data_IF_688885196298
#
_entry.id   IF_688885196298
#
_cell.length_a   1.000
_cell.length_b   1.000
_cell.length_c   1.000
_cell.angle_alpha   90.00
_cell.angle_beta   90.00
_cell.angle_gamma   90.00
#
_symmetry.space_group_name_H-M   'P 1'
#
loop_
_entity.id
_entity.type
_entity.pdbx_description
1 polymer ?
#
# COMPACT_ATOMS: atom_id res chain seq x y z
N UNK A 1 11.02 14.01 0.20
CA UNK A 1 9.69 13.62 0.03
C UNK A 1 9.57 13.31 -0.91
N UNK A 2 9.08 11.99 -1.67
CA UNK A 2 8.21 12.26 -3.05
C UNK A 2 6.60 11.64 -2.96
N UNK A 3 5.36 12.62 -3.15
CA UNK A 3 4.03 12.15 -2.94
C UNK A 3 3.75 10.86 -4.38
N UNK A 4 3.32 9.81 -3.60
CA UNK A 4 2.85 8.82 -4.07
C UNK A 4 0.92 8.32 -4.49
N UNK A 5 1.04 7.97 -5.75
CA UNK A 5 -0.65 7.41 -5.91
C UNK A 5 -0.71 6.54 -6.56
N UNK A 6 -1.67 5.94 -6.55
CA UNK A 6 -2.56 4.74 -7.39
C UNK A 6 -3.00 5.51 -8.94
N UNK A 7 -2.69 5.14 -9.90
CA UNK A 7 -2.84 5.58 -11.04
C UNK A 7 -3.91 4.12 -11.84
N UNK A 8 -5.26 4.53 -12.13
CA UNK A 8 -5.48 3.78 -13.27
C UNK A 8 -6.06 4.06 -14.03
N UNK A 9 -5.83 4.39 -15.49
CA UNK A 9 -6.10 4.58 -16.56
C UNK A 9 -5.44 6.43 -16.62
N UNK A 10 -6.50 6.90 -16.51
CA UNK A 10 -6.41 8.57 -16.50
C UNK A 10 -6.45 9.27 -14.98
N UNK A 11 -7.03 8.34 -14.29
CA UNK A 11 -7.39 8.94 -12.85
C UNK A 11 -6.37 8.53 -11.88
N UNK A 12 -5.45 9.32 -10.78
CA UNK A 12 -4.81 9.44 -9.68
C UNK A 12 -5.06 9.11 -8.60
N UNK A 13 -5.32 8.28 -7.38
CA UNK A 13 -5.64 8.04 -6.41
C UNK A 13 -4.38 8.65 -5.23
N UNK A 14 -4.19 9.75 -4.85
CA UNK A 14 -3.57 10.36 -3.96
C UNK A 14 -3.16 8.62 -2.66
N UNK A 15 -2.20 8.60 -2.32
CA UNK A 15 -1.55 8.07 -0.98
C UNK A 15 -1.13 8.94 -0.17
N UNK A 16 0.28 9.57 -0.45
CA UNK A 16 1.08 10.66 0.61
C UNK A 16 2.52 10.03 0.08
N UNK A 17 2.94 10.29 1.18
CA UNK A 17 4.63 10.03 1.26
C UNK A 17 4.89 8.57 0.65
N UNK A 18 5.93 8.24 -0.22
CA UNK A 18 6.31 7.11 -0.64
C UNK A 18 7.14 6.44 0.65
N UNK A 19 7.68 6.78 1.38
CA UNK A 19 8.40 6.29 2.89
C UNK A 19 7.37 5.47 3.83
N UNK A 20 5.95 6.16 3.87
CA UNK A 20 5.18 5.87 4.63
C UNK A 20 4.33 4.74 3.80
N UNK A 21 4.81 4.63 2.33
CA UNK A 21 3.98 3.81 1.47
C UNK A 21 4.73 1.99 1.74
N UNK A 22 6.00 2.36 1.52
CA UNK A 22 7.25 1.76 1.81
C UNK A 22 7.16 0.74 2.90
N UNK A 23 6.97 1.70 4.14
CA UNK A 23 6.91 1.27 5.76
C UNK A 23 5.81 0.26 5.31
N UNK A 24 4.33 0.33 4.83
CA UNK A 24 3.49 -0.55 4.66
C UNK A 24 3.78 -1.82 4.10
N UNK A 25 4.45 -2.06 3.05
CA UNK A 25 5.01 -3.03 2.61
C UNK A 25 5.88 -3.36 3.17
N UNK A 26 6.92 -2.73 4.07
CA UNK A 26 7.78 -3.36 4.88
C UNK A 26 7.11 -4.16 5.75
N UNK A 27 6.23 -4.05 6.35
CA UNK A 27 4.94 -4.72 7.77
C UNK A 27 4.48 -5.61 7.27
N UNK A 28 4.25 -5.69 5.55
CA UNK A 28 3.85 -6.77 5.45
C UNK A 28 4.98 -8.04 5.21
N UNK A 29 5.81 -7.44 4.75
CA UNK A 29 7.35 -8.43 4.61
C UNK A 29 7.52 -9.22 5.90
N UNK A 30 7.48 -8.22 6.96
CA UNK A 30 8.30 -8.85 8.42
C UNK A 30 7.14 -9.69 8.93
N UNK A 31 5.97 -9.27 8.87
CA UNK A 31 4.75 -9.57 9.69
C UNK A 31 4.12 -10.65 9.35
N UNK A 32 3.54 -10.45 8.02
CA UNK A 32 2.82 -11.53 7.62
C UNK A 32 3.69 -12.45 6.59
N UNK A 33 4.81 -12.29 5.90
CA UNK A 33 5.99 -13.07 4.76
C UNK A 33 6.75 -13.65 5.30
N UNK A 34 7.18 -13.61 6.52
CA UNK A 34 8.12 -13.69 7.64
C UNK A 34 9.85 -13.91 6.92
N UNK A 35 9.98 -11.92 6.80
CA UNK A 35 10.93 -11.59 5.89
C UNK A 35 10.98 -12.10 4.58
N UNK A 36 10.42 -12.69 3.97
CA UNK A 36 10.34 -13.41 2.57
C UNK A 36 9.81 -12.50 1.71
N UNK A 37 9.86 -11.49 1.25
CA UNK A 37 8.96 -10.31 -0.18
C UNK A 37 8.38 -11.50 -0.68
N UNK A 38 7.40 -10.80 -0.73
CA UNK A 38 6.45 -11.74 -1.80
C UNK A 38 5.99 -12.94 -1.66
N UNK A 39 6.42 -14.19 -0.60
CA UNK A 39 6.45 -15.07 -0.54
C UNK A 39 5.27 -15.37 -0.68
N UNK A 40 3.92 -14.45 0.01
CA UNK A 40 2.65 -15.01 0.31
C UNK A 40 1.41 -14.11 -0.27
N UNK A 41 2.06 -13.42 -0.50
CA UNK A 41 0.99 -11.89 -1.07
C UNK A 41 1.57 -11.19 -2.68
N UNK A 42 2.23 -12.62 -3.48
CA UNK A 42 2.88 -11.91 -4.89
C UNK A 42 2.63 -10.76 -5.89
N UNK A 43 0.81 -10.24 -5.56
CA UNK A 43 0.42 -9.74 -6.21
C UNK A 43 0.29 -7.84 -5.99
N UNK A 44 0.48 -8.28 -4.56
CA UNK A 44 0.40 -6.83 -3.81
C UNK A 44 1.98 -6.45 -3.60
N UNK A 45 2.96 -7.66 -3.10
CA UNK A 45 4.28 -7.15 -3.17
C UNK A 45 5.34 -7.50 -4.00
N UNK A 46 5.03 -8.09 -5.24
CA UNK A 46 5.93 -8.17 -6.13
C UNK A 46 4.80 -7.57 -7.75
N UNK A 47 3.97 -7.59 -7.89
CA UNK A 47 3.33 -6.64 -9.30
C UNK A 47 3.31 -5.25 -8.73
N UNK A 48 2.28 -5.33 -7.70
CA UNK A 48 2.59 -3.60 -7.21
C UNK A 48 3.37 -2.84 -6.87
N UNK A 49 4.07 -3.23 -6.00
CA UNK A 49 5.52 -2.34 -5.74
C UNK A 49 6.67 -2.48 -6.72
N UNK A 50 7.16 -3.40 -7.69
CA UNK A 50 8.09 -3.56 -8.63
C UNK A 50 7.79 -3.31 -9.84
N UNK A 51 6.51 -3.64 -10.31
CA UNK A 51 6.67 -3.34 -11.93
C UNK A 51 6.05 -1.90 -11.93
N UNK A 52 6.99 -1.19 -11.92
CA UNK A 52 6.87 0.71 -12.60
C UNK A 52 5.78 0.54 -13.77
N UNK A 53 5.91 -0.40 -14.86
CA UNK A 53 5.93 -0.06 -16.46
C UNK A 53 3.60 -0.76 -15.80
N UNK A 54 3.31 -2.20 -15.63
CA UNK A 54 2.44 -2.35 -15.63
C UNK A 54 1.53 -2.42 -14.29
N UNK A 55 2.37 -2.85 -13.15
CA UNK A 55 2.04 -2.77 -11.62
C UNK A 55 0.79 -3.97 -11.94
N UNK A 56 -0.07 -3.93 -10.67
CA UNK A 56 -1.14 -4.87 -11.08
C UNK A 56 -1.78 -4.40 -12.69
N UNK A 57 -1.63 -6.05 -13.10
CA UNK A 57 -2.59 -6.44 -14.65
C UNK A 57 -4.36 -6.19 -13.83
N UNK A 58 -5.32 -5.65 -14.79
CA UNK A 58 -6.48 -6.25 -14.63
C UNK A 58 -6.71 -7.16 -14.53
N UNK A 59 -6.23 -8.10 -14.93
CA UNK A 59 -6.27 -10.00 -14.96
C UNK A 59 -6.33 -10.39 -13.65
N UNK A 60 -4.93 -9.90 -12.63
CA UNK A 60 -4.99 -10.02 -11.42
C UNK A 60 -5.82 -9.73 -10.34
N UNK A 61 -7.01 -8.47 -10.99
CA UNK A 61 -7.54 -7.86 -10.19
C UNK A 61 -8.40 -8.77 -8.80
N UNK A 62 -8.98 -10.04 -8.80
CA UNK A 62 -9.82 -10.54 -7.78
C UNK A 62 -8.45 -11.35 -7.02
N UNK A 63 -7.68 -11.69 -7.51
CA UNK A 63 -5.83 -11.98 -6.79
C UNK A 63 -5.77 -11.28 -5.46
N UNK A 64 -5.76 -9.85 -6.26
CA UNK A 64 -4.88 -8.53 -5.55
C UNK A 64 -6.14 -7.93 -4.61
N UNK A 65 -7.44 -7.69 -5.01
CA UNK A 65 -8.24 -7.98 -3.53
C UNK A 65 -8.37 -8.72 -2.50
N UNK A 66 -8.57 -10.37 -3.06
CA UNK A 66 -7.96 -11.41 -1.71
C UNK A 66 -6.82 -11.44 -0.93
N UNK A 67 -5.55 -11.02 -1.95
CA UNK A 67 -4.62 -10.44 -1.14
C UNK A 67 -4.49 -9.59 -0.31
N UNK A 68 -5.25 -8.37 -0.76
CA UNK A 68 -5.19 -6.82 -0.12
C UNK A 68 -6.14 -7.26 1.40
N UNK A 69 -7.27 -8.08 1.19
CA UNK A 69 -8.44 -8.90 2.31
C UNK A 69 -7.81 -8.85 3.34
N UNK A 70 -6.75 -10.12 3.13
CA UNK A 70 -6.13 -11.10 4.15
C UNK A 70 -5.21 -10.07 4.84
N UNK A 71 -4.71 -9.39 3.98
CA UNK A 71 -3.38 -8.30 4.89
C UNK A 71 -4.02 -7.84 6.02
N UNK A 72 -5.19 -6.81 5.71
CA UNK A 72 -6.50 -6.36 5.89
C UNK A 72 -6.97 -6.65 7.56
N UNK A 73 -7.16 -8.45 7.24
CA UNK A 73 -7.61 -8.87 8.13
C UNK A 73 -6.77 -9.39 9.53
N UNK A 74 -5.69 -9.53 8.68
CA UNK A 74 -4.66 -10.32 9.23
C UNK A 74 -3.81 -8.80 10.33
N UNK A 75 -3.89 -7.69 9.46
CA UNK A 75 -3.26 -6.39 10.29
C UNK A 75 -4.09 -5.99 11.24
N UNK A 76 -5.46 -5.99 11.56
CA UNK A 76 -6.80 -5.75 12.58
C UNK A 76 -6.14 -6.99 13.45
N UNK A 77 -5.77 -7.69 14.01
CA UNK A 77 -4.91 -8.24 14.97
C UNK A 77 -3.58 -8.18 15.50
N UNK A 78 -2.65 -7.02 15.08
CA UNK A 78 -1.61 -6.77 15.26
C UNK A 78 -1.76 -4.24 15.67
N UNK A 79 -1.21 -4.68 17.07
CA UNK A 79 -0.97 -3.47 17.56
C UNK A 79 -0.36 -2.51 16.72
N UNK A 80 -0.22 -1.20 16.58
CA UNK A 80 -0.13 -0.22 15.57
C UNK A 80 1.58 -0.19 16.00
N UNK A 81 2.03 -0.49 16.92
CA UNK A 81 3.56 -1.05 17.60
C UNK A 81 4.30 -1.91 16.67
N UNK A 82 3.37 -2.48 15.83
CA UNK A 82 4.50 -3.70 15.22
C UNK A 82 4.60 -3.33 13.90
N UNK A 83 4.46 -1.95 13.58
CA UNK A 83 4.26 -1.63 11.96
C UNK A 83 6.22 -1.50 11.69
N UNK A 84 6.50 -1.88 11.00
CA UNK A 84 8.00 -1.81 10.49
C UNK A 84 8.30 -0.58 9.75
N UNK A 85 8.98 0.14 9.94
CA UNK A 85 9.66 1.50 9.11
C UNK A 85 10.06 0.99 7.93
N UNK A 86 11.16 0.25 8.12
CA UNK A 86 11.89 -0.14 6.52
C UNK A 86 12.78 -1.27 7.07
N UNK A 87 12.36 -2.33 6.62
CA UNK A 87 12.17 -3.74 6.41
C UNK A 87 14.51 -3.90 6.01
N UNK A 88 14.60 -3.03 4.84
CA UNK A 88 15.82 -3.21 4.23
C UNK A 88 16.72 -2.62 5.06
N UNK A 89 16.62 -1.65 5.58
CA UNK A 89 17.66 -0.55 6.60
C UNK A 89 17.38 -1.41 7.97
N UNK A 90 16.71 -2.00 8.39
CA UNK A 90 16.54 -2.71 9.34
C UNK A 90 15.90 -1.26 10.77
N UNK A 91 15.09 -0.85 9.87
CA UNK A 91 14.06 0.12 11.14
C UNK A 91 12.79 -0.08 11.93
N UNK A 92 12.99 -1.04 12.54
CA UNK A 92 11.57 -2.07 12.90
C UNK A 92 10.80 -1.22 13.76
N UNK A 93 11.35 0.25 14.09
CA UNK A 93 9.94 1.01 14.99
C UNK A 93 10.09 2.10 13.78
N UNK A 94 8.37 2.69 14.03
CA UNK A 94 8.38 4.13 13.05
C UNK A 94 8.64 5.52 13.93
N UNK A 95 9.54 6.09 13.09
CA UNK A 95 10.07 7.55 13.48
C UNK A 95 8.95 7.88 14.21
N UNK A 96 9.38 9.19 15.10
CA UNK A 96 8.54 10.47 16.23
C UNK A 96 7.52 11.16 14.42
N UNK A 97 6.56 11.52 14.45
CA UNK A 97 5.69 12.36 13.22
C UNK A 97 6.17 12.07 12.34
N UNK A 98 6.60 10.84 11.83
CA UNK A 98 5.98 10.22 10.58
C UNK A 98 4.88 10.36 10.01
N UNK A 99 4.56 11.11 8.76
CA UNK A 99 3.33 11.52 8.05
C UNK A 99 2.34 10.84 7.32
N UNK A 100 0.97 10.85 7.13
CA UNK A 100 0.59 9.66 6.59
C UNK A 100 0.08 8.48 7.53
N UNK A 101 0.43 8.65 8.85
CA UNK A 101 -0.08 7.73 9.95
C UNK A 101 -0.55 8.17 11.05
N UNK A 102 -1.98 7.36 11.10
CA UNK A 102 -3.06 7.17 12.54
C UNK A 102 -2.75 6.80 13.77
N UNK A 103 -1.96 7.73 14.35
CA UNK A 103 -1.47 7.14 15.68
C UNK A 103 -2.38 7.10 16.89
N UNK A 104 -3.63 7.03 16.84
CA UNK A 104 -4.54 6.90 17.58
C UNK A 104 -5.43 5.42 16.93
N UNK A 105 -5.16 5.00 16.05
CA UNK A 105 -5.47 3.61 15.39
C UNK A 105 -5.37 2.67 16.69
N UNK A 106 -6.44 1.62 16.65
CA UNK A 106 -6.94 0.31 17.12
C UNK A 106 -5.46 -0.70 17.14
N UNK A 107 -5.44 -1.06 15.87
CA UNK A 107 -4.90 -1.58 15.09
C UNK A 107 -3.86 -1.04 13.20
N UNK A 108 -3.40 -1.79 13.31
CA UNK A 108 -2.06 -2.11 11.64
C UNK A 108 -3.38 -1.05 10.40
N UNK A 109 -4.50 -1.85 10.76
CA UNK A 109 -5.69 -2.08 9.32
C UNK A 109 -6.19 -0.46 9.18
N UNK A 110 -6.04 0.06 10.23
CA UNK A 110 -6.18 1.65 10.04
C UNK A 110 -5.05 2.53 10.30
N UNK A 111 -3.63 2.01 10.42
CA UNK A 111 -2.73 2.61 11.02
C UNK A 111 -2.45 3.57 9.26
N UNK A 112 -2.47 2.93 8.14
CA UNK A 112 -1.64 3.71 7.34
C UNK A 112 -3.10 5.05 6.50
N UNK A 113 -2.90 5.64 6.69
CA UNK A 113 -3.89 6.79 5.91
C UNK A 113 -3.52 7.62 4.80
N UNK A 114 -4.06 8.26 4.05
CA UNK A 114 -3.51 9.22 3.24
C UNK A 114 -3.93 10.33 3.96
N UNK A 115 -3.74 11.39 3.42
CA UNK A 115 -3.95 13.11 3.58
C UNK A 115 -4.90 13.73 4.48
N UNK A 116 -5.80 12.91 3.75
CA UNK A 116 -7.71 12.97 4.06
C UNK A 116 -7.83 11.77 4.80
N UNK A 117 -7.38 11.37 5.72
CA UNK A 117 -7.13 10.49 7.12
C UNK A 117 -8.12 9.12 6.29
N UNK A 118 -8.14 8.72 4.93
CA UNK A 118 -8.80 7.68 4.73
C UNK A 118 -7.70 6.49 4.46
N UNK A 119 -8.16 5.56 5.16
CA UNK A 119 -7.27 4.49 5.07
C UNK A 119 -7.02 3.46 3.64
N UNK A 120 -5.50 3.66 3.88
CA UNK A 120 -4.97 2.65 2.67
C UNK A 120 -6.13 1.79 1.80
N UNK A 121 -6.91 0.87 2.81
CA UNK A 121 -7.46 -0.15 2.24
C UNK A 121 -8.88 0.82 1.57
N UNK A 122 -9.66 2.12 1.84
CA UNK A 122 -10.55 2.92 1.29
C UNK A 122 -10.22 3.21 0.15
N UNK A 123 -8.40 3.77 -0.14
CA UNK A 123 -8.22 4.18 -1.42
C UNK A 123 -8.00 3.09 -2.05
N UNK A 124 -7.41 1.38 -2.12
CA UNK A 124 -7.50 0.48 -3.11
C UNK A 124 -8.67 -0.12 -3.13
N UNK A 125 -10.30 0.41 -2.33
CA UNK A 125 -11.58 0.01 -2.56
C UNK A 125 -11.95 1.23 -4.00
N UNK A 126 -11.56 2.46 -4.13
CA UNK A 126 -11.77 3.35 -5.34
C UNK A 126 -10.75 2.62 -6.45
N UNK A 127 -9.68 2.45 -5.91
CA UNK A 127 -8.31 1.65 -6.95
C UNK A 127 -9.50 0.51 -7.98
N UNK A 128 -10.16 -0.45 -6.87
CA UNK A 128 -10.82 -1.69 -7.11
C UNK A 128 -11.91 -1.34 -8.36
N UNK A 129 -12.64 -0.44 -7.97
CA UNK A 129 -14.11 0.61 -9.05
C UNK A 129 -13.77 1.31 -10.32
N UNK A 130 -12.17 1.85 -9.94
CA UNK A 130 -11.55 2.31 -11.68
C UNK A 130 -11.27 1.11 -12.26
N UNK A 131 -10.37 0.46 -11.35
CA UNK A 131 -9.83 -0.60 -12.70
C UNK A 131 -10.91 -1.50 -13.11
N UNK A 132 -11.92 -2.02 -12.87
CA UNK A 132 -13.16 -2.45 -13.48
C UNK A 132 -13.70 -1.66 -14.42
N UNK A 133 -14.26 -0.42 -13.54
CA UNK A 133 -14.71 0.46 -14.81
C UNK A 133 -13.79 0.62 -16.60
N UNK A 134 -12.57 1.30 -16.13
CA UNK A 134 -11.71 1.65 -17.40
C UNK A 134 -10.96 0.15 -17.86
N UNK A 135 -11.42 -1.47 -17.04
CA UNK A 135 -10.41 -2.46 -17.45
C UNK A 135 -9.28 -2.10 -17.87
N UNK A 136 -8.60 -1.87 -16.86
CA UNK A 136 -7.08 -1.05 -16.42
C UNK A 136 -6.28 -0.97 -15.38
N UNK A 137 -4.73 -1.69 -15.78
CA UNK A 137 -3.70 -1.66 -15.17
C UNK A 137 -4.16 -0.54 -13.85
N UNK A 138 -3.62 -1.32 -12.58
CA UNK A 138 -3.25 0.20 -11.32
C UNK A 138 -1.50 -0.35 -11.14
N UNK A 139 -1.07 1.06 -11.40
CA UNK A 139 0.05 1.62 -11.41
C UNK A 139 0.38 2.65 -9.82
N UNK A 140 1.59 2.47 -9.35
CA UNK A 140 2.22 3.14 -8.14
C UNK A 140 3.06 4.03 -9.35
N UNK A 141 2.20 5.99 -9.01
CA UNK A 141 3.10 6.67 -9.65
C UNK A 141 3.51 7.79 -8.76
N UNK A 142 4.15 8.57 -8.94
CA UNK A 142 5.26 9.70 -8.18
C UNK A 142 4.15 10.90 -8.88
N UNK A 143 3.69 11.76 -8.35
CA UNK A 143 2.77 13.08 -8.29
C UNK A 143 3.51 13.66 -9.72
N UNK A 144 5.11 14.39 -8.87
CA UNK A 144 6.08 14.84 -10.18
C UNK A 144 5.69 14.29 -11.60
N UNK A 145 5.39 13.04 -11.57
CA UNK A 145 5.70 12.21 -13.02
C UNK A 145 4.17 12.57 -13.74
N UNK A 146 3.25 12.98 -13.17
CA UNK A 146 1.76 13.39 -13.62
C UNK A 146 1.56 15.15 -14.77
N UNK A 147 3.03 15.58 -14.46
CA UNK A 147 2.77 16.99 -14.85
C UNK A 147 3.83 17.00 -16.06
N UNK A 148 4.13 15.82 -16.62
CA UNK A 148 5.15 15.56 -17.85
C UNK A 148 3.82 14.38 -19.12
#
# INVERSE_FOLDING_TARGET
MNNVGFKVDIIWSEFGYSETLYSWFSTICYRLENSKWGSRFPVVMNNFYYDEKNGVKFEDLEKFKNELKTIKDEFSNLPIKDAIWSFEENIYNVPNNKPNLNYNADNLSNFYVNTGMNTIYKIFEKVFERMLFFKANCIIVEEKALLK
#
